data_IF_809024891400
#
_entry.id   IF_809024891400
#
_cell.length_a   1.000
_cell.length_b   1.000
_cell.length_c   1.000
_cell.angle_alpha   90.00
_cell.angle_beta   90.00
_cell.angle_gamma   90.00
#
_symmetry.space_group_name_H-M   'P 1'
#
loop_
_entity.id
_entity.type
_entity.pdbx_description
1 polymer ?
#
# COMPACT_ATOMS: atom_id res chain seq x y z
N UNK A 1 -37.64 -83.96 -55.52
CA UNK A 1 -38.97 -83.26 -55.88
C UNK A 1 -39.98 -83.09 -54.81
N UNK A 2 -40.75 -82.26 -54.52
CA UNK A 2 -41.85 -81.70 -53.38
C UNK A 2 -41.15 -81.51 -52.00
N UNK A 3 -41.98 -80.81 -51.39
CA UNK A 3 -42.99 -80.02 -51.12
C UNK A 3 -43.02 -78.85 -50.08
N UNK A 4 -42.28 -77.40 -49.91
CA UNK A 4 -43.75 -76.57 -49.37
C UNK A 4 -44.28 -76.91 -47.98
N UNK A 5 -44.13 -75.61 -47.40
CA UNK A 5 -45.38 -75.38 -46.52
C UNK A 5 -44.77 -74.36 -45.42
N UNK A 6 -44.57 -73.06 -45.18
CA UNK A 6 -45.28 -71.73 -45.30
C UNK A 6 -46.17 -72.13 -43.49
N UNK A 7 -45.33 -70.75 -43.24
CA UNK A 7 -46.20 -70.18 -42.34
C UNK A 7 -44.71 -69.49 -40.95
N UNK A 8 -44.62 -68.43 -40.53
CA UNK A 8 -45.22 -67.51 -39.81
C UNK A 8 -44.84 -66.15 -40.08
N UNK A 9 -45.23 -65.23 -40.51
CA UNK A 9 -45.12 -63.73 -40.61
C UNK A 9 -44.76 -63.53 -39.40
N UNK A 10 -43.91 -62.38 -38.53
CA UNK A 10 -43.82 -62.03 -37.58
C UNK A 10 -43.57 -60.33 -38.23
N UNK A 11 -44.01 -59.18 -38.55
CA UNK A 11 -43.49 -58.07 -39.12
C UNK A 11 -43.63 -57.03 -37.84
N UNK A 12 -42.28 -57.25 -36.86
CA UNK A 12 -42.53 -56.08 -36.00
C UNK A 12 -42.16 -54.62 -37.25
N UNK A 13 -42.76 -53.81 -36.91
CA UNK A 13 -42.32 -52.37 -37.65
C UNK A 13 -41.77 -51.64 -36.34
N UNK A 14 -40.77 -51.47 -36.76
CA UNK A 14 -39.72 -50.96 -36.03
C UNK A 14 -39.84 -48.99 -36.50
N UNK A 15 -40.77 -48.80 -35.34
CA UNK A 15 -40.87 -46.91 -35.31
C UNK A 15 -39.63 -46.14 -35.55
N UNK A 16 -38.84 -45.91 -36.43
CA UNK A 16 -37.88 -44.54 -36.52
C UNK A 16 -38.00 -43.63 -35.89
N UNK A 17 -37.35 -43.55 -34.75
CA UNK A 17 -37.84 -41.80 -33.71
C UNK A 17 -36.19 -41.28 -34.64
N UNK A 18 -36.51 -40.10 -35.00
CA UNK A 18 -35.02 -39.11 -35.38
C UNK A 18 -34.31 -38.98 -34.17
N UNK A 19 -32.78 -39.25 -34.24
CA UNK A 19 -32.14 -39.21 -33.58
C UNK A 19 -31.74 -37.66 -33.28
N UNK A 20 -32.50 -36.46 -32.61
CA UNK A 20 -32.13 -35.18 -32.46
C UNK A 20 -30.66 -35.17 -31.93
N UNK A 21 -29.32 -34.61 -32.53
CA UNK A 21 -28.34 -34.63 -32.59
C UNK A 21 -28.58 -33.49 -31.56
N UNK A 22 -28.44 -33.21 -30.28
CA UNK A 22 -28.12 -32.34 -29.55
C UNK A 22 -26.61 -31.18 -29.43
N UNK A 23 -26.90 -30.55 -30.54
CA UNK A 23 -25.08 -29.71 -30.62
C UNK A 23 -25.42 -28.99 -29.61
N UNK A 24 -24.33 -29.72 -28.44
CA UNK A 24 -24.08 -29.10 -27.42
C UNK A 24 -22.90 -27.79 -28.11
N UNK A 25 -23.70 -26.51 -28.09
CA UNK A 25 -22.98 -25.87 -27.89
C UNK A 25 -22.29 -25.43 -26.79
N UNK A 26 -20.87 -25.53 -27.03
CA UNK A 26 -19.62 -25.04 -25.89
C UNK A 26 -19.89 -23.54 -25.77
N UNK A 27 -20.59 -23.26 -24.84
CA UNK A 27 -20.68 -22.06 -24.03
C UNK A 27 -19.71 -22.43 -22.93
N UNK A 28 -18.07 -21.57 -24.03
CA UNK A 28 -17.02 -21.08 -23.45
C UNK A 28 -17.49 -19.50 -22.84
N UNK A 29 -18.15 -19.42 -21.80
CA UNK A 29 -18.51 -18.45 -21.17
C UNK A 29 -16.85 -17.96 -20.76
N UNK A 30 -16.48 -16.71 -21.19
CA UNK A 30 -15.32 -16.21 -21.03
C UNK A 30 -15.48 -16.16 -19.35
N UNK A 31 -14.23 -16.87 -18.28
CA UNK A 31 -14.30 -16.87 -17.41
C UNK A 31 -13.23 -15.21 -17.38
N UNK A 32 -13.78 -14.17 -16.52
CA UNK A 32 -13.42 -12.49 -16.82
C UNK A 32 -12.73 -13.14 -15.26
N UNK A 33 -11.40 -13.27 -15.43
CA UNK A 33 -10.55 -13.21 -13.53
C UNK A 33 -10.95 -12.08 -12.89
N UNK A 34 -11.55 -12.01 -11.66
CA UNK A 34 -11.68 -11.16 -11.11
C UNK A 34 -10.39 -10.71 -10.52
N UNK A 35 -9.75 -9.63 -11.45
CA UNK A 35 -8.66 -8.85 -11.01
C UNK A 35 -9.00 -7.89 -10.08
N UNK A 36 -8.75 -7.97 -9.13
CA UNK A 36 -8.31 -7.00 -8.15
C UNK A 36 -7.52 -5.56 -8.45
N UNK A 37 -7.73 -4.61 -8.05
CA UNK A 37 -6.47 -2.97 -7.99
C UNK A 37 -5.91 -3.53 -7.23
N UNK A 38 -4.74 -3.95 -7.22
CA UNK A 38 -3.87 -3.87 -6.08
C UNK A 38 -2.87 -2.88 -6.56
N UNK A 39 -2.91 -1.83 -5.81
CA UNK A 39 -1.44 -0.58 -5.62
C UNK A 39 -0.21 -0.78 -4.47
N UNK A 40 1.18 -1.11 -5.01
CA UNK A 40 2.21 -1.36 -4.15
C UNK A 40 2.56 -0.13 -3.98
N UNK A 41 2.32 0.37 -2.48
CA UNK A 41 3.13 1.60 -1.86
C UNK A 41 4.21 1.23 -0.99
N UNK A 42 5.64 1.79 -1.96
CA UNK A 42 6.99 1.65 -1.14
C UNK A 42 7.06 2.95 -0.59
N UNK A 43 7.86 2.96 0.58
CA UNK A 43 8.53 3.94 1.24
C UNK A 43 9.88 3.84 1.79
N UNK A 44 10.75 4.80 0.64
CA UNK A 44 12.02 4.83 1.36
C UNK A 44 12.42 5.42 2.69
N UNK A 45 12.67 4.94 3.86
CA UNK A 45 13.25 5.31 5.28
C UNK A 45 14.61 4.52 5.61
N UNK A 46 14.88 4.28 4.42
CA UNK A 46 16.34 4.00 4.49
C UNK A 46 16.94 4.99 4.65
N UNK A 47 18.11 5.68 5.39
CA UNK A 47 18.88 6.84 5.27
C UNK A 47 20.01 6.22 5.04
N UNK A 48 20.38 6.85 3.53
CA UNK A 48 21.46 6.62 2.87
C UNK A 48 21.08 8.25 1.38
N UNK A 49 22.04 8.78 1.25
CA UNK A 49 22.38 9.60 0.34
C UNK A 49 21.69 9.23 -1.01
N UNK A 50 22.39 7.96 -1.22
CA UNK A 50 22.02 7.07 -3.03
C UNK A 50 20.64 6.61 -2.94
N UNK A 51 19.40 6.99 -3.41
CA UNK A 51 17.88 7.30 -3.77
C UNK A 51 17.89 5.21 -4.07
N UNK A 52 16.34 4.87 -3.70
CA UNK A 52 16.58 3.65 -3.82
C UNK A 52 15.39 3.27 -4.85
N UNK A 53 16.13 2.27 -5.78
CA UNK A 53 15.46 1.74 -7.27
C UNK A 53 14.74 0.52 -6.58
N UNK A 54 13.61 0.69 -6.93
CA UNK A 54 12.34 -0.69 -6.73
C UNK A 54 12.43 -1.47 -7.89
N UNK A 55 12.45 -3.10 -7.88
CA UNK A 55 12.37 -3.73 -8.77
C UNK A 55 11.56 -4.78 -8.40
N UNK A 56 10.76 -5.46 -9.56
CA UNK A 56 9.97 -6.56 -9.47
C UNK A 56 10.43 -7.80 -10.34
N UNK A 57 10.96 -8.89 -9.41
CA UNK A 57 11.22 -10.09 -10.60
C UNK A 57 12.84 -9.67 -11.08
N UNK A 58 13.51 -8.68 -10.97
CA UNK A 58 14.41 -8.26 -11.77
C UNK A 58 14.42 -6.98 -12.64
N UNK A 59 13.00 -6.60 -13.06
CA UNK A 59 12.36 -5.54 -13.76
C UNK A 59 12.34 -3.95 -13.12
N UNK A 60 12.71 -3.35 -13.30
CA UNK A 60 12.85 -1.54 -12.30
C UNK A 60 11.16 -1.36 -12.90
N UNK A 61 10.48 -1.02 -11.56
CA UNK A 61 8.99 0.08 -11.34
C UNK A 61 9.47 1.12 -11.74
N UNK A 62 10.88 1.67 -10.44
CA UNK A 62 10.60 3.22 -10.42
C UNK A 62 11.43 3.59 -12.01
N UNK A 63 10.81 4.94 -12.35
CA UNK A 63 11.46 5.44 -13.24
C UNK A 63 12.39 6.60 -12.83
N UNK A 64 12.13 6.86 -11.70
CA UNK A 64 13.38 7.87 -10.54
C UNK A 64 13.10 7.35 -9.32
N UNK A 65 14.60 6.67 -9.05
CA UNK A 65 14.92 6.12 -7.60
C UNK A 65 14.20 6.89 -6.52
N UNK A 66 13.55 6.25 -5.58
CA UNK A 66 13.09 6.73 -4.61
C UNK A 66 14.27 7.66 -3.55
N UNK A 67 14.13 8.90 -3.68
CA UNK A 67 15.14 9.80 -2.16
C UNK A 67 14.61 8.93 -1.14
N UNK A 68 15.84 9.43 0.28
CA UNK A 68 15.33 9.10 1.54
C UNK A 68 14.00 10.10 1.46
N UNK A 69 13.37 9.13 2.40
CA UNK A 69 11.94 9.67 3.13
C UNK A 69 10.55 10.02 2.67
N UNK A 70 11.45 9.65 0.91
CA UNK A 70 9.92 9.60 0.01
C UNK A 70 9.13 7.90 0.07
N UNK A 71 7.78 8.44 -0.66
CA UNK A 71 7.12 7.41 -1.06
C UNK A 71 6.53 7.36 -2.68
N UNK A 72 6.03 6.29 -3.15
CA UNK A 72 5.55 6.40 -4.25
C UNK A 72 4.74 5.18 -3.98
N UNK A 73 3.23 5.03 -5.04
CA UNK A 73 2.73 4.43 -5.47
C UNK A 73 3.10 3.12 -7.15
N UNK A 74 3.07 2.34 -7.04
CA UNK A 74 2.98 1.55 -7.94
C UNK A 74 1.94 0.50 -8.60
N UNK A 75 1.36 1.20 -10.17
CA UNK A 75 0.08 0.61 -10.44
C UNK A 75 0.24 -0.76 -11.44
N UNK A 76 1.31 -1.39 -11.05
CA UNK A 76 2.28 -2.79 -11.17
C UNK A 76 1.26 -4.00 -10.26
N UNK A 77 0.76 -4.73 -11.48
CA UNK A 77 -0.07 -6.40 -10.40
C UNK A 77 1.24 -7.33 -9.69
N UNK A 78 0.43 -6.99 -8.71
CA UNK A 78 2.10 -8.02 -7.36
C UNK A 78 1.17 -9.03 -7.19
N UNK A 79 1.91 -10.06 -7.16
CA UNK A 79 1.20 -11.26 -7.28
C UNK A 79 2.20 -12.06 -5.78
N UNK A 80 1.10 -13.08 -5.24
CA UNK A 80 1.93 -13.58 -4.30
C UNK A 80 3.29 -14.84 -4.89
N UNK A 81 4.46 -14.91 -4.35
CA UNK A 81 5.47 -15.27 -5.06
C UNK A 81 6.34 -14.52 -5.87
N UNK A 82 5.93 -13.30 -5.92
CA UNK A 82 6.79 -12.10 -6.26
C UNK A 82 7.90 -11.38 -5.60
N UNK A 83 9.33 -11.29 -6.11
CA UNK A 83 10.39 -10.49 -5.85
C UNK A 83 10.60 -9.10 -5.61
N UNK A 84 10.69 -8.40 -4.40
CA UNK A 84 10.97 -7.30 -4.56
C UNK A 84 12.17 -6.82 -4.07
N UNK A 85 12.74 -6.65 -5.07
CA UNK A 85 14.31 -5.91 -5.38
C UNK A 85 14.38 -4.27 -4.21
N UNK A 86 15.47 -4.16 -3.95
CA UNK A 86 15.29 -3.00 -3.39
C UNK A 86 16.87 -2.61 -3.63
N UNK A 87 17.33 -1.15 -4.47
CA UNK A 87 18.67 -1.30 -4.11
C UNK A 87 18.86 0.31 -4.23
N UNK A 88 20.16 0.70 -3.71
CA UNK A 88 20.53 1.98 -3.37
C UNK A 88 21.74 2.39 -4.36
N UNK A 89 21.48 2.58 -5.13
CA UNK A 89 22.63 2.62 -6.87
C UNK A 89 22.81 1.22 -6.90
N UNK A 90 24.20 0.74 -7.15
CA UNK A 90 24.44 -0.76 -7.51
C UNK A 90 24.50 -1.61 -6.47
N UNK A 91 24.33 -1.12 -5.46
CA UNK A 91 24.32 -1.72 -3.82
C UNK A 91 22.87 -2.35 -3.75
N UNK A 92 22.82 -4.10 -3.89
CA UNK A 92 21.38 -4.53 -3.38
C UNK A 92 21.23 -4.05 -1.43
N UNK A 93 20.06 -3.85 -1.44
CA UNK A 93 19.67 -3.22 0.15
C UNK A 93 18.81 -4.29 0.91
N UNK A 94 18.22 -5.03 0.30
CA UNK A 94 17.56 -6.52 0.33
C UNK A 94 16.73 -6.56 -0.82
N UNK A 95 15.76 -8.19 -0.15
CA UNK A 95 14.18 -8.43 -1.22
C UNK A 95 13.78 -8.74 -0.66
N UNK A 96 12.39 -8.37 -0.60
CA UNK A 96 11.27 -9.19 0.11
C UNK A 96 10.30 -9.87 -1.18
N UNK A 97 9.61 -10.83 -0.55
CA UNK A 97 8.97 -11.97 -1.54
C UNK A 97 7.39 -11.98 -0.38
N UNK A 98 6.73 -11.31 -1.97
CA UNK A 98 5.02 -11.45 -1.31
C UNK A 98 4.88 -12.96 -0.93
N UNK A 99 4.17 -12.87 0.18
CA UNK A 99 3.54 -14.37 0.25
C UNK A 99 1.95 -14.70 0.08
N UNK A 100 1.27 -13.70 0.62
CA UNK A 100 0.05 -13.67 0.26
C UNK A 100 -0.67 -12.13 -0.29
N UNK A 101 -2.23 -12.13 -0.71
CA UNK A 101 -2.50 -11.19 -0.95
C UNK A 101 -4.00 -11.18 -1.11
N UNK A 102 -4.87 -10.32 -0.50
CA UNK A 102 -6.83 -10.71 -0.52
C UNK A 102 -6.87 -10.41 -1.41
N UNK A 103 -7.71 -11.60 -1.84
CA UNK A 103 -9.12 -11.43 -2.95
C UNK A 103 -10.04 -9.93 -2.77
N UNK A 104 -9.25 -8.72 -2.75
CA UNK A 104 -10.03 -8.00 -2.93
C UNK A 104 -9.01 -6.36 -3.31
N UNK A 105 -9.61 -5.60 -3.18
CA UNK A 105 -8.72 -4.38 -4.08
C UNK A 105 -8.00 -3.65 -2.58
N UNK A 106 -6.68 -3.76 -2.53
CA UNK A 106 -5.85 -3.09 -1.61
C UNK A 106 -4.62 -2.34 -1.64
N UNK A 107 -4.10 -2.16 -1.21
CA UNK A 107 -2.77 -1.02 -1.10
C UNK A 107 -1.45 -1.97 -0.01
N UNK A 108 -0.52 -2.78 -0.94
CA UNK A 108 0.25 -3.47 -0.21
C UNK A 108 1.47 -2.05 -0.30
N UNK A 109 1.55 -2.08 1.34
CA UNK A 109 2.78 -0.91 1.96
C UNK A 109 4.02 -1.47 2.19
N UNK A 110 4.93 -1.33 1.84
CA UNK A 110 6.17 -2.00 2.06
C UNK A 110 7.15 -0.44 2.54
N UNK A 111 8.25 -0.64 3.70
CA UNK A 111 8.64 0.12 4.40
C UNK A 111 9.87 -0.08 4.22
N UNK A 112 11.04 0.14 3.92
CA UNK A 112 12.31 0.02 3.52
C UNK A 112 12.83 1.37 4.52
N UNK A 113 13.82 0.43 5.83
CA UNK A 113 14.85 0.77 6.96
C UNK A 113 15.76 0.58 7.15
N UNK A 114 16.52 0.77 8.40
CA UNK A 114 17.98 0.42 8.67
C UNK A 114 17.39 -0.70 9.30
N UNK A 115 17.63 -1.74 10.03
CA UNK A 115 17.56 -2.89 10.79
C UNK A 115 17.83 -2.48 12.44
N UNK A 116 19.18 -1.83 12.26
CA UNK A 116 19.58 -1.43 13.38
C UNK A 116 20.49 0.28 13.14
N UNK A 117 21.59 0.53 14.51
CA UNK A 117 22.00 1.95 14.81
C UNK A 117 23.39 1.43 13.91
N UNK A 118 23.95 0.74 13.84
CA UNK A 118 25.61 -0.02 13.86
C UNK A 118 25.85 -0.85 12.45
N UNK A 119 24.64 -1.18 11.75
CA UNK A 119 24.99 -1.62 10.23
C UNK A 119 24.01 -1.69 9.45
N UNK A 120 24.61 -1.24 8.07
CA UNK A 120 23.76 -0.92 7.19
C UNK A 120 22.86 -2.16 6.35
N UNK A 121 22.44 -3.19 7.27
CA UNK A 121 21.94 -4.00 7.02
C UNK A 121 20.40 -3.50 7.08
N UNK A 122 19.84 -3.57 5.91
CA UNK A 122 17.95 -3.67 5.70
C UNK A 122 16.92 -4.28 6.68
N UNK A 123 15.50 -3.73 7.16
CA UNK A 123 14.60 -4.55 7.68
C UNK A 123 12.90 -4.28 6.58
N UNK A 124 12.30 -4.61 6.81
CA UNK A 124 11.23 -4.67 5.82
C UNK A 124 9.85 -4.25 7.22
N UNK A 125 9.06 -3.42 7.13
CA UNK A 125 7.87 -3.45 7.46
C UNK A 125 6.45 -3.47 6.67
N UNK A 126 5.84 -4.36 6.66
CA UNK A 126 4.84 -4.21 5.42
C UNK A 126 3.51 -4.42 6.10
N UNK A 127 2.45 -3.64 5.49
CA UNK A 127 0.95 -3.80 5.50
C UNK A 127 0.06 -3.92 4.79
N UNK A 128 -0.90 -4.85 4.76
CA UNK A 128 -2.13 -4.63 3.43
C UNK A 128 -3.50 -3.56 3.89
N UNK A 129 -3.49 -2.60 3.24
CA UNK A 129 -4.88 -2.31 3.42
C UNK A 129 -6.00 -2.30 2.52
N UNK A 130 -7.22 -2.92 2.95
CA UNK A 130 -8.07 -3.01 2.45
C UNK A 130 -9.60 -1.95 2.59
N UNK A 131 -10.24 -2.06 2.01
CA UNK A 131 -11.19 -1.07 1.87
C UNK A 131 -12.03 -0.77 3.47
N UNK A 132 -12.21 0.32 4.02
CA UNK A 132 -12.69 0.84 4.56
C UNK A 132 -13.41 1.75 4.93
N UNK A 133 -14.72 2.00 5.60
CA UNK A 133 -15.59 3.62 5.29
C UNK A 133 -14.93 4.87 5.92
N UNK A 134 -13.81 4.40 6.88
CA UNK A 134 -12.95 5.19 7.51
C UNK A 134 -11.76 5.59 6.61
N UNK A 135 -10.55 6.72 6.46
CA UNK A 135 -9.06 6.37 6.61
C UNK A 135 -8.71 5.23 7.43
N UNK A 136 -7.10 5.07 6.50
CA UNK A 136 -6.51 3.80 7.39
C UNK A 136 -5.12 4.81 7.32
N UNK A 137 -4.29 4.40 8.58
CA UNK A 137 -3.33 5.14 9.18
C UNK A 137 -2.70 4.09 10.04
N UNK A 138 -1.54 3.46 8.72
CA UNK A 138 -0.30 3.03 9.54
C UNK A 138 0.75 4.20 10.14
N UNK A 139 1.01 3.42 11.20
CA UNK A 139 2.02 4.43 11.90
C UNK A 139 3.01 3.71 12.56
N UNK A 140 4.53 3.80 11.90
CA UNK A 140 5.77 3.16 12.13
C UNK A 140 6.87 4.37 11.97
N UNK A 141 7.78 3.47 13.13
CA UNK A 141 8.80 3.81 13.94
C UNK A 141 10.05 3.18 12.77
N UNK A 142 10.15 4.22 11.46
CA UNK A 142 11.88 3.77 10.84
C UNK A 142 13.29 4.38 11.48
N UNK A 143 13.05 5.09 12.51
CA UNK A 143 13.75 5.50 13.02
C UNK A 143 14.61 4.74 14.18
N UNK A 144 16.02 5.16 13.96
CA UNK A 144 16.94 4.38 14.53
C UNK A 144 18.14 5.74 15.57
N UNK A 145 18.09 4.87 16.67
CA UNK A 145 18.78 6.07 17.64
C UNK A 145 17.94 5.72 19.48
N UNK A 146 18.66 6.75 20.13
CA UNK A 146 18.20 6.40 21.37
C UNK A 146 17.21 7.26 21.98
N UNK A 147 16.77 8.40 21.27
CA UNK A 147 15.38 8.85 21.12
C UNK A 147 14.11 8.29 21.44
N UNK A 148 13.46 8.48 22.02
CA UNK A 148 11.81 8.10 22.53
C UNK A 148 10.87 9.00 21.95
N UNK A 149 9.74 8.74 21.44
CA UNK A 149 8.77 9.63 21.01
C UNK A 149 7.18 8.77 20.49
N UNK A 150 6.17 9.41 20.92
CA UNK A 150 4.98 9.49 20.48
C UNK A 150 4.49 9.88 19.37
N UNK A 151 3.65 9.89 18.12
CA UNK A 151 2.96 10.55 17.31
C UNK A 151 1.73 11.11 17.80
N UNK A 152 1.38 12.18 17.71
CA UNK A 152 0.10 12.87 17.70
C UNK A 152 -0.49 13.38 16.94
N UNK A 153 -1.51 13.46 16.88
CA UNK A 153 -2.34 14.22 15.74
C UNK A 153 -3.23 14.79 16.68
N UNK A 154 -3.58 16.17 15.57
CA UNK A 154 -4.63 17.14 16.05
C UNK A 154 -5.65 17.66 15.14
N UNK A 155 -6.81 18.00 15.59
CA UNK A 155 -8.00 18.70 14.42
C UNK A 155 -7.48 20.01 14.60
N UNK A 156 -7.43 20.64 13.09
CA UNK A 156 -7.24 22.04 13.12
C UNK A 156 -8.05 23.42 13.42
N UNK A 157 -9.49 22.60 13.10
CA UNK A 157 -10.53 23.37 12.99
C UNK A 157 -11.67 22.85 14.27
N UNK A 158 -11.37 22.10 14.63
CA UNK A 158 -11.90 21.59 15.82
C UNK A 158 -12.52 21.95 17.16
N UNK A 159 -13.46 21.64 17.61
CA UNK A 159 -14.24 22.70 18.48
C UNK A 159 -13.46 22.31 20.17
N UNK A 160 -12.63 21.41 20.12
CA UNK A 160 -11.95 20.97 21.20
C UNK A 160 -10.43 20.70 21.15
N UNK A 161 -9.40 21.35 21.56
CA UNK A 161 -7.79 21.21 21.49
C UNK A 161 -7.76 19.74 21.88
N UNK A 162 -8.38 18.96 21.10
CA UNK A 162 -8.35 17.13 21.45
C UNK A 162 -7.04 16.75 20.71
N UNK A 163 -5.74 16.49 21.26
CA UNK A 163 -4.58 16.19 20.24
C UNK A 163 -4.71 14.45 21.32
N UNK A 164 -4.85 13.40 19.66
CA UNK A 164 -4.84 12.12 20.13
C UNK A 164 -3.44 11.62 19.87
N UNK A 165 -3.42 10.28 20.65
CA UNK A 165 -2.10 9.57 20.23
C UNK A 165 -2.11 8.52 19.67
N UNK A 166 -1.12 8.53 18.87
CA UNK A 166 -1.09 7.59 17.77
C UNK A 166 -0.39 6.67 18.25
N UNK A 167 -0.02 5.02 18.40
CA UNK A 167 1.00 4.18 18.83
C UNK A 167 1.83 4.23 17.36
N UNK A 168 3.35 3.75 17.35
CA UNK A 168 4.04 3.34 16.50
C UNK A 168 3.49 1.54 16.52
N UNK A 169 3.33 1.09 14.93
CA UNK A 169 3.43 -0.03 14.73
C UNK A 169 1.80 -0.25 14.92
N UNK A 170 0.70 0.40 14.83
CA UNK A 170 -0.22 0.39 14.51
C UNK A 170 -0.41 0.33 13.36
N UNK A 171 -1.78 0.25 13.01
CA UNK A 171 -2.95 1.23 12.19
C UNK A 171 -4.28 1.64 12.91
N UNK A 172 -4.49 2.71 12.50
CA UNK A 172 -5.65 3.33 12.91
C UNK A 172 -6.91 3.82 12.24
N UNK A 173 -7.74 3.86 12.35
CA UNK A 173 -8.85 4.32 11.13
C UNK A 173 -8.94 6.05 11.80
N UNK A 174 -9.15 6.98 11.23
CA UNK A 174 -8.98 8.34 11.17
C UNK A 174 -10.25 8.91 10.28
N UNK A 175 -11.01 9.71 11.24
CA UNK A 175 -12.21 10.14 10.46
C UNK A 175 -11.93 11.22 9.66
N UNK A 176 -12.65 11.44 8.15
CA UNK A 176 -11.92 13.18 7.55
C UNK A 176 -11.78 14.05 8.08
N UNK A 177 -10.59 14.89 7.75
CA UNK A 177 -10.55 15.93 8.48
C UNK A 177 -9.15 16.55 7.83
N UNK A 178 -8.66 17.68 8.52
CA UNK A 178 -7.29 18.51 8.63
C UNK A 178 -6.52 17.91 9.48
N UNK A 179 -5.41 17.72 9.64
CA UNK A 179 -5.25 17.39 11.56
C UNK A 179 -3.69 17.99 11.21
N UNK A 180 -2.79 18.54 12.09
CA UNK A 180 -1.62 18.43 12.27
C UNK A 180 -0.78 17.04 13.07
N UNK A 181 -0.11 16.55 12.78
CA UNK A 181 0.96 15.85 13.25
C UNK A 181 2.15 16.01 13.70
N UNK A 182 2.13 16.04 14.70
CA UNK A 182 3.37 16.22 16.02
C UNK A 182 4.18 15.06 16.50
N UNK A 183 4.97 15.14 16.54
CA UNK A 183 6.19 14.28 17.44
C UNK A 183 6.48 14.46 18.72
N UNK A 184 5.82 13.94 19.90
CA UNK A 184 6.49 14.45 20.90
C UNK A 184 7.14 12.91 21.88
N UNK A 185 8.21 14.10 21.41
CA UNK A 185 9.63 13.42 22.25
C UNK A 185 9.02 13.07 23.95
N UNK A 186 9.85 12.02 24.54
CA UNK A 186 9.60 11.39 25.65
C UNK A 186 11.42 12.03 26.33
N UNK A 187 11.12 12.04 27.41
CA UNK A 187 12.56 12.66 28.30
C UNK A 187 13.33 11.25 27.59
N UNK A 188 14.67 11.34 27.81
CA UNK A 188 15.79 10.29 27.85
C UNK A 188 16.34 10.08 29.19
N UNK A 189 16.64 8.75 29.53
CA UNK A 189 17.51 8.58 31.48
C UNK A 189 18.76 8.66 30.49
N UNK A 190 19.46 8.88 30.50
CA UNK A 190 20.58 8.45 30.34
C UNK A 190 21.99 8.89 31.21
N UNK A 191 22.27 7.71 32.05
CA UNK A 191 22.95 7.64 33.21
C UNK A 191 22.22 8.63 34.24
N UNK A 192 22.99 9.34 34.92
CA UNK A 192 22.18 9.99 36.18
C UNK A 192 21.65 11.78 35.73
N UNK A 193 21.65 11.68 34.25
CA UNK A 193 20.83 13.00 33.76
C UNK A 193 20.03 12.81 32.98
N UNK A 194 18.69 13.10 33.75
CA UNK A 194 17.53 13.39 33.06
C UNK A 194 17.13 14.27 31.99
N UNK A 195 17.21 14.03 31.06
CA UNK A 195 16.94 15.27 29.75
C UNK A 195 15.07 15.14 29.94
N UNK A 196 14.78 15.95 30.22
CA UNK A 196 12.87 16.41 30.39
C UNK A 196 12.66 16.81 28.92
N UNK A 197 11.78 16.00 27.94
CA UNK A 197 11.10 15.79 26.65
C UNK A 197 10.63 16.93 26.20
N UNK A 198 10.44 18.35 27.17
CA UNK A 198 10.60 19.85 26.69
C UNK A 198 11.44 20.27 26.23
N UNK A 199 13.23 19.60 26.85
CA UNK A 199 13.88 20.49 26.17
C UNK A 199 14.71 19.56 24.92
N UNK A 200 14.23 18.55 24.08
CA UNK A 200 14.72 17.93 23.22
C UNK A 200 13.76 18.57 21.88
N UNK A 201 14.76 19.16 21.34
CA UNK A 201 13.90 19.37 19.66
C UNK A 201 13.07 18.60 18.87
N UNK A 202 11.97 18.97 18.91
CA UNK A 202 11.47 17.88 18.21
C UNK A 202 11.38 18.09 16.44
N UNK A 203 10.86 17.50 15.80
CA UNK A 203 10.82 18.05 14.17
C UNK A 203 9.70 19.14 14.04
N UNK A 204 9.48 19.74 13.23
CA UNK A 204 8.16 20.39 12.81
C UNK A 204 7.44 19.84 12.52
N UNK A 205 5.98 19.71 13.06
CA UNK A 205 4.41 18.95 12.53
C UNK A 205 4.80 19.13 11.32
N UNK A 206 3.95 18.08 10.65
CA UNK A 206 3.12 18.12 9.33
C UNK A 206 1.93 17.86 9.17
N UNK A 207 1.08 18.41 8.11
CA UNK A 207 -0.52 18.29 7.75
C UNK A 207 -0.80 16.97 7.47
N UNK A 208 -1.70 16.12 7.35
CA UNK A 208 -2.59 15.14 7.24
C UNK A 208 -3.59 15.31 7.03
N UNK A 209 -4.05 15.46 5.75
CA UNK A 209 -5.65 15.74 5.03
C UNK A 209 -5.94 14.65 4.81
N UNK A 210 -6.82 14.04 5.84
CA UNK A 210 -7.44 12.60 6.34
C UNK A 210 -9.03 12.77 4.71
N UNK A 211 -8.83 11.53 3.85
CA UNK A 211 -9.73 11.92 2.88
C UNK A 211 -10.35 10.33 3.18
N UNK A 212 -12.00 10.36 2.81
CA UNK A 212 -12.64 9.24 2.86
C UNK A 212 -12.21 8.32 2.14
N UNK A 213 -12.22 6.64 2.78
CA UNK A 213 -11.50 6.04 2.04
C UNK A 213 -9.96 5.65 1.83
N UNK A 214 -9.37 6.57 2.23
CA UNK A 214 -7.83 7.02 2.04
C UNK A 214 -7.16 6.05 2.84
N UNK A 215 -5.82 5.68 2.29
CA UNK A 215 -5.12 4.86 3.16
C UNK A 215 -3.39 5.76 3.41
N UNK A 216 -3.43 6.32 4.54
CA UNK A 216 -2.08 6.58 4.33
C UNK A 216 -1.35 6.06 5.64
N UNK A 217 0.01 6.72 5.30
CA UNK A 217 1.41 6.32 6.52
C UNK A 217 1.65 7.53 6.86
N UNK A 218 2.17 7.30 8.55
CA UNK A 218 2.87 8.35 8.94
C UNK A 218 3.99 7.35 9.44
N UNK A 219 5.28 7.99 8.58
CA UNK A 219 6.51 7.75 9.12
C UNK A 219 7.33 8.49 9.94
N UNK A 220 8.23 7.83 11.17
CA UNK A 220 9.15 8.48 11.83
C UNK A 220 10.55 7.78 11.45
N UNK A 221 10.99 8.74 10.83
CA UNK A 221 11.99 8.36 9.74
C UNK A 221 13.58 9.53 10.42
N UNK A 222 14.43 8.65 10.56
CA UNK A 222 16.21 9.16 11.12
C UNK A 222 17.17 8.00 11.52
N UNK A 223 18.09 8.59 11.73
CA UNK A 223 19.33 6.91 11.93
C UNK A 223 20.62 8.39 13.26
N UNK A 224 20.28 7.76 14.45
CA UNK A 224 21.67 8.51 15.20
C UNK A 224 22.68 7.32 14.96
N UNK A 225 23.58 7.25 14.29
CA UNK A 225 24.29 6.48 14.03
C UNK A 225 25.72 6.37 15.05
N UNK A 226 26.29 5.11 15.28
CA UNK A 226 27.89 5.44 16.09
C UNK A 226 28.81 5.76 15.50
N UNK A 227 28.31 5.48 14.20
CA UNK A 227 29.76 5.58 13.62
C UNK A 227 30.02 6.81 12.38
N UNK A 228 28.88 7.97 13.51
CA UNK A 228 28.38 8.88 13.05
C UNK A 228 27.85 9.62 12.12
N UNK A 229 27.35 8.66 11.54
CA UNK A 229 26.47 9.21 10.25
C UNK A 229 25.21 9.46 10.78
N UNK A 230 24.53 10.46 10.56
CA UNK A 230 23.53 11.12 11.43
C UNK A 230 22.51 11.78 10.18
N UNK A 231 20.96 11.31 10.34
CA UNK A 231 20.07 11.69 9.55
C UNK A 231 18.92 12.58 10.78
N UNK A 232 19.05 13.51 10.47
CA UNK A 232 18.25 14.31 11.03
C UNK A 232 16.24 13.49 11.32
N UNK A 233 16.03 13.28 12.40
CA UNK A 233 14.24 13.13 12.69
C UNK A 233 13.74 13.76 12.32
N UNK A 234 12.53 12.82 11.83
CA UNK A 234 11.62 13.72 10.81
C UNK A 234 10.29 12.82 11.06
N UNK A 235 8.78 13.61 11.11
CA UNK A 235 7.79 12.91 10.37
C UNK A 235 7.34 12.79 8.90
N UNK A 236 7.11 12.23 8.33
CA UNK A 236 6.53 11.96 6.93
C UNK A 236 5.29 11.29 6.61
N UNK A 237 4.10 12.03 6.03
CA UNK A 237 3.38 11.85 5.65
C UNK A 237 3.08 11.48 4.08
N UNK A 238 2.64 10.38 4.01
CA UNK A 238 2.18 10.19 2.72
C UNK A 238 0.51 8.97 2.22
N UNK A 239 -0.30 9.39 1.14
CA UNK A 239 0.02 9.90 0.59
C UNK A 239 0.02 11.42 0.62
N UNK A 240 -0.12 12.95 0.20
CA UNK A 240 -0.25 14.01 0.68
C UNK A 240 -1.47 14.96 -0.29
N UNK A 241 -2.58 14.73 0.09
CA UNK A 241 -3.98 15.18 -0.21
C UNK A 241 -3.72 16.51 0.23
N UNK A 242 -4.80 17.19 -0.98
CA UNK A 242 -5.04 18.67 -0.66
C UNK A 242 -5.87 19.33 0.14
N UNK A 243 -5.16 20.02 0.78
CA UNK A 243 -6.42 20.84 2.16
C UNK A 243 -7.46 21.62 1.19
N UNK A 244 -7.49 22.04 -0.10
CA UNK A 244 -8.34 22.59 -0.83
C UNK A 244 -9.53 21.39 -1.15
N UNK A 245 -8.73 19.88 -1.15
CA UNK A 245 -10.29 19.27 -1.31
C UNK A 245 -10.82 19.04 -0.68
N UNK A 246 -10.45 19.12 0.61
CA UNK A 246 -11.23 19.18 1.84
C UNK A 246 -11.92 20.45 1.85
N UNK A 247 -11.72 22.06 1.91
CA UNK A 247 -12.33 22.87 1.98
C UNK A 247 -13.36 22.98 1.05
N UNK A 248 -13.04 22.54 -0.29
CA UNK A 248 -14.48 22.56 -1.25
C UNK A 248 -15.14 21.36 -1.97
N UNK A 249 -15.94 20.55 -1.13
CA UNK A 249 -16.20 19.40 -1.44
C UNK A 249 -17.73 19.11 -3.14
N UNK A 250 -17.30 20.28 -3.50
CA UNK A 250 -18.12 20.51 -4.94
C UNK A 250 -17.20 20.62 -6.20
N UNK A 251 -15.92 20.36 -6.09
CA UNK A 251 -15.08 20.33 -7.26
C UNK A 251 -14.45 18.82 -7.74
N UNK A 252 -14.65 18.27 -7.25
CA UNK A 252 -14.00 16.89 -7.54
C UNK A 252 -14.20 16.03 -8.74
N UNK A 253 -15.86 16.41 -9.55
CA UNK A 253 -16.48 16.14 -10.51
C UNK A 253 -16.97 16.57 -11.71
N UNK A 254 -15.90 17.53 -12.15
CA UNK A 254 -15.87 18.19 -13.40
C UNK A 254 -15.01 18.71 -14.69
N UNK A 255 -13.78 17.83 -13.92
CA UNK A 255 -12.58 18.30 -14.85
C UNK A 255 -11.79 17.08 -16.03
N UNK A 256 -12.87 16.15 -16.05
CA UNK A 256 -12.65 15.11 -17.18
C UNK A 256 -13.53 15.24 -18.41
N UNK A 257 -14.32 16.31 -18.90
CA UNK A 257 -14.54 16.18 -20.18
C UNK A 257 -14.61 17.67 -21.28
N UNK A 258 -13.73 18.42 -21.18
CA UNK A 258 -13.20 19.65 -21.46
C UNK A 258 -12.04 19.70 -22.28
N UNK A 259 -12.30 18.89 -22.65
CA UNK A 259 -10.34 18.73 -23.71
C UNK A 259 -10.50 18.67 -25.25
N UNK A 260 -11.54 18.74 -25.73
CA UNK A 260 -11.34 18.64 -27.52
C UNK A 260 -12.55 19.44 -27.73
N UNK A 261 -12.46 20.84 -28.01
CA UNK A 261 -12.88 21.59 -29.68
C UNK A 261 -12.33 22.60 -29.31
N UNK A 262 -11.36 22.76 -30.27
CA UNK A 262 -10.75 23.96 -30.77
C UNK A 262 -9.72 23.89 -31.58
N UNK A 263 -9.84 23.10 -33.04
CA UNK A 263 -9.21 24.05 -34.10
C UNK A 263 -10.33 23.69 -35.16
N UNK A 264 -10.85 24.59 -35.97
CA UNK A 264 -11.25 25.29 -37.32
C UNK A 264 -11.19 26.72 -37.42
#
# INVERSE_FOLDING_TARGET
MARSAIHCALVCLAFFLPADSVSLRSTISFLRSLRFHQTLRVCNAYPSSAPLGVYKDGVQLTSEPLPYKACADFDELVEAGDAMDFKAEDVDVGTFTVTELPRANAVLLMVIRRHDDETTAAAFDSHVFTESDGSQVAVIDAYKGPAQADVRIQEEMGAMNVSEQLRFGSVVVVDPGLYKVSLNKKGNATGNTIVAAATLPAPAPTELVAESHQFYVILRCGLQGRDGADYSEELVVFPRSDAQDFANPKKSWFTALFGWFKTL
#
